data_IF_438019854238
#
_entry.id   IF_438019854238
#
_cell.length_a   1.000
_cell.length_b   1.000
_cell.length_c   1.000
_cell.angle_alpha   90.00
_cell.angle_beta   90.00
_cell.angle_gamma   90.00
#
_symmetry.space_group_name_H-M   'P 1'
#
loop_
_entity.id
_entity.type
_entity.pdbx_description
1 polymer ?
#
# COMPACT_ATOMS: atom_id res chain seq x y z
N UNK A 1 3.32 17.89 -18.94
CA UNK A 1 2.13 19.48 -18.83
C UNK A 1 2.26 20.19 -20.18
N UNK A 2 0.68 20.65 -20.51
CA UNK A 2 1.18 21.40 -21.47
C UNK A 2 1.14 22.75 -21.35
N UNK A 3 1.59 23.86 -21.89
CA UNK A 3 1.93 25.06 -21.80
C UNK A 3 0.78 25.69 -21.10
N UNK A 4 -0.83 25.27 -21.74
CA UNK A 4 -1.54 26.23 -21.14
C UNK A 4 -2.13 25.65 -19.58
N UNK A 5 -1.74 24.43 -19.41
CA UNK A 5 -2.28 23.81 -18.08
C UNK A 5 -1.58 24.30 -17.13
N UNK A 6 0.11 24.64 -17.23
CA UNK A 6 0.46 25.52 -16.31
C UNK A 6 0.32 26.61 -15.92
N UNK A 7 0.28 27.76 -17.30
CA UNK A 7 -0.41 29.09 -17.15
C UNK A 7 -1.73 29.61 -16.42
N UNK A 8 -3.03 28.35 -16.39
CA UNK A 8 -3.70 28.18 -15.43
C UNK A 8 -3.81 27.92 -14.33
N UNK A 9 -2.48 27.80 -13.59
CA UNK A 9 -2.30 27.39 -12.23
C UNK A 9 -2.19 29.04 -11.70
N UNK A 10 -2.91 28.73 -10.61
CA UNK A 10 -2.87 30.13 -9.48
C UNK A 10 -1.32 30.73 -9.34
N UNK A 11 -1.22 31.98 -9.60
CA UNK A 11 0.54 32.49 -8.67
C UNK A 11 0.36 32.27 -7.60
N UNK A 12 -0.80 32.14 -6.16
CA UNK A 12 -0.48 31.54 -5.06
C UNK A 12 -1.34 30.58 -4.65
N UNK A 13 -0.50 29.58 -4.24
CA UNK A 13 -1.19 28.37 -3.33
C UNK A 13 -1.11 28.70 -1.99
N UNK A 14 -2.41 28.72 -1.17
CA UNK A 14 -2.50 28.83 0.17
C UNK A 14 -2.69 27.46 0.53
N UNK A 15 -1.64 26.71 1.60
CA UNK A 15 -1.25 25.48 2.04
C UNK A 15 -1.74 25.63 3.59
N UNK A 16 -2.64 24.19 4.26
CA UNK A 16 -2.27 24.04 5.77
C UNK A 16 -1.25 23.07 5.80
N UNK A 17 -0.19 23.40 6.85
CA UNK A 17 0.59 22.34 7.81
C UNK A 17 0.08 22.17 8.90
N UNK A 18 0.30 20.50 9.01
CA UNK A 18 0.29 19.80 9.78
C UNK A 18 0.96 18.81 10.37
N UNK A 19 1.88 19.20 11.78
CA UNK A 19 3.01 18.14 12.32
C UNK A 19 2.04 17.01 12.89
N UNK A 20 2.54 15.48 12.88
CA UNK A 20 2.52 14.79 13.73
C UNK A 20 3.46 13.62 13.85
N UNK A 21 3.57 13.23 15.08
CA UNK A 21 4.44 12.16 15.59
C UNK A 21 3.91 10.77 15.84
N UNK A 22 4.65 9.90 14.99
CA UNK A 22 4.52 8.10 15.12
C UNK A 22 4.53 7.60 16.34
N UNK A 23 3.68 7.50 16.87
CA UNK A 23 3.67 6.44 18.12
C UNK A 23 4.78 5.32 18.43
N UNK A 24 5.01 4.50 17.33
CA UNK A 24 5.89 3.95 16.69
C UNK A 24 7.53 4.20 16.94
N UNK A 25 8.02 3.76 17.78
CA UNK A 25 9.30 3.19 17.83
C UNK A 25 10.09 3.00 16.78
N UNK A 26 9.61 2.40 16.29
CA UNK A 26 10.15 1.21 15.13
C UNK A 26 10.54 1.53 13.60
N UNK A 27 9.56 3.21 13.30
CA UNK A 27 9.51 3.72 12.03
C UNK A 27 10.40 4.82 12.49
N UNK A 28 11.54 4.53 10.79
CA UNK A 28 12.43 5.88 11.10
C UNK A 28 12.00 7.12 11.13
N UNK A 29 10.83 7.54 10.28
CA UNK A 29 10.18 8.79 10.30
C UNK A 29 9.22 8.90 11.82
N UNK A 30 9.97 10.02 12.80
CA UNK A 30 9.24 9.72 13.71
C UNK A 30 8.10 10.67 13.50
N UNK A 31 8.15 12.08 13.19
CA UNK A 31 7.67 12.93 12.46
C UNK A 31 7.88 13.49 11.22
N UNK A 32 6.17 13.77 10.61
CA UNK A 32 6.01 13.97 9.34
C UNK A 32 5.06 14.99 9.51
N UNK A 33 5.56 16.04 7.87
CA UNK A 33 4.50 17.46 8.12
C UNK A 33 3.74 16.96 6.93
N UNK A 34 2.57 17.01 7.08
CA UNK A 34 1.33 17.39 6.01
C UNK A 34 0.97 18.50 5.24
N UNK A 35 1.35 18.55 4.18
CA UNK A 35 0.70 20.22 3.25
C UNK A 35 -0.56 19.45 2.98
N UNK A 36 -1.57 20.64 2.86
CA UNK A 36 -2.88 19.93 2.27
C UNK A 36 -3.66 20.86 1.96
N UNK A 37 -4.71 21.02 1.19
CA UNK A 37 -5.76 22.60 0.78
C UNK A 37 -6.67 22.32 1.18
N UNK A 38 -6.90 21.24 2.72
CA UNK A 38 -8.26 21.35 3.19
C UNK A 38 -8.11 22.27 4.26
N UNK A 39 -8.68 23.05 4.24
CA UNK A 39 -8.43 24.22 5.52
C UNK A 39 -9.02 24.35 6.37
N UNK A 40 -10.50 24.17 6.57
CA UNK A 40 -11.25 23.72 7.63
C UNK A 40 -10.73 22.93 8.47
N UNK A 41 -10.03 23.02 10.15
CA UNK A 41 -9.84 22.43 10.68
C UNK A 41 -10.95 21.97 11.83
N UNK A 42 -12.22 21.94 11.89
CA UNK A 42 -13.48 21.24 12.29
C UNK A 42 -13.68 20.43 11.14
N UNK A 43 -13.71 20.62 9.83
CA UNK A 43 -14.73 19.14 8.98
C UNK A 43 -13.42 18.56 8.97
N UNK A 44 -11.93 18.76 8.90
CA UNK A 44 -10.75 18.22 8.75
C UNK A 44 -10.01 17.99 10.04
N UNK A 45 -9.96 17.47 10.85
CA UNK A 45 -9.46 17.07 12.26
C UNK A 45 -7.86 16.76 11.64
N UNK A 46 -6.74 17.42 12.37
CA UNK A 46 -5.79 16.45 11.63
C UNK A 46 -5.59 15.03 11.94
N UNK A 47 -5.70 14.16 13.02
CA UNK A 47 -5.65 13.17 13.41
C UNK A 47 -6.52 11.98 12.18
N UNK A 48 -7.82 12.68 11.42
CA UNK A 48 -8.18 12.22 10.90
C UNK A 48 -7.10 12.45 9.32
N UNK A 49 -6.74 13.22 9.23
CA UNK A 49 -5.97 13.15 7.98
C UNK A 49 -4.46 12.69 8.07
N UNK A 50 -4.00 12.38 9.40
CA UNK A 50 -2.58 11.55 9.42
C UNK A 50 -3.19 10.37 9.88
N UNK A 51 -4.34 9.42 9.81
CA UNK A 51 -4.47 8.34 9.68
C UNK A 51 -4.65 7.68 8.41
N UNK A 52 -4.88 8.51 7.28
CA UNK A 52 -4.85 7.77 6.13
C UNK A 52 -3.33 7.44 5.57
N UNK A 53 -2.49 8.18 5.92
CA UNK A 53 -1.10 8.87 5.92
C UNK A 53 -0.03 7.59 5.65
N UNK A 54 -0.71 6.81 6.86
CA UNK A 54 0.02 5.08 7.25
C UNK A 54 -0.68 4.10 5.91
N UNK A 55 -1.58 4.43 5.00
CA UNK A 55 -1.75 3.82 4.24
C UNK A 55 -1.44 4.26 2.74
N UNK A 56 -0.70 5.28 2.46
CA UNK A 56 -0.32 6.01 1.42
C UNK A 56 0.71 4.45 0.63
N UNK A 57 1.38 4.00 1.66
CA UNK A 57 2.45 2.56 1.34
C UNK A 57 1.67 1.64 0.34
N UNK A 58 0.58 1.66 0.81
CA UNK A 58 -0.65 0.34 0.13
C UNK A 58 -0.09 0.67 -2.04
N UNK A 59 0.18 1.93 -2.14
CA UNK A 59 0.40 2.31 -3.87
C UNK A 59 1.42 1.46 -4.22
N UNK A 60 2.15 1.08 -3.25
CA UNK A 60 3.81 0.06 -3.74
C UNK A 60 3.57 -1.22 -3.75
N UNK A 61 2.20 -1.22 -3.16
CA UNK A 61 1.86 -2.88 -3.47
C UNK A 61 1.02 -3.38 -4.81
N UNK A 62 0.52 -2.20 -4.88
CA UNK A 62 -0.14 -2.19 -5.99
C UNK A 62 0.24 -1.61 -7.07
N UNK A 63 2.00 -1.13 -7.08
CA UNK A 63 2.49 -0.98 -8.02
C UNK A 63 3.07 -2.72 -8.64
N UNK A 64 3.30 -3.00 -7.27
CA UNK A 64 4.08 -4.60 -7.41
C UNK A 64 3.52 -5.26 -7.99
N UNK A 65 1.83 -5.29 -7.67
CA UNK A 65 0.96 -6.20 -8.43
C UNK A 65 1.11 -6.04 -9.99
N UNK A 66 1.31 -4.98 -10.59
CA UNK A 66 1.58 -4.77 -11.49
C UNK A 66 2.59 -4.86 -12.31
N UNK A 67 3.81 -4.69 -11.83
CA UNK A 67 4.86 -4.62 -12.04
C UNK A 67 5.29 -6.40 -12.34
N UNK A 68 5.19 -6.71 -11.02
CA UNK A 68 5.67 -8.04 -10.99
C UNK A 68 5.30 -9.68 -10.81
N UNK A 69 3.17 -8.94 -10.44
CA UNK A 69 2.61 -10.33 -10.17
C UNK A 69 2.10 -10.58 -11.37
N UNK A 70 1.73 -9.55 -12.08
CA UNK A 70 0.66 -9.42 -13.27
C UNK A 70 2.33 -9.66 -14.56
N UNK A 71 3.40 -9.15 -14.52
CA UNK A 71 4.71 -9.77 -14.91
C UNK A 71 4.61 -8.61 -16.22
N UNK A 72 4.47 -6.89 -16.07
CA UNK A 72 4.15 -6.10 -17.05
C UNK A 72 5.78 -5.79 -17.25
N UNK A 73 5.95 -6.08 -18.57
CA UNK A 73 7.46 -6.53 -18.88
C UNK A 73 7.42 -5.21 -19.92
N UNK A 74 7.61 -3.87 -19.29
CA UNK A 74 8.06 -2.70 -19.85
C UNK A 74 7.70 -2.29 -20.89
N UNK A 75 6.66 -2.93 -21.69
CA UNK A 75 5.96 -2.50 -23.48
C UNK A 75 4.51 -1.21 -22.57
N UNK A 76 5.05 -0.15 -23.13
CA UNK A 76 3.83 0.75 -22.90
C UNK A 76 2.76 0.31 -23.83
N UNK A 77 2.50 -0.53 -25.59
CA UNK A 77 1.77 -0.74 -25.90
C UNK A 77 0.72 -1.91 -25.16
N UNK A 78 1.46 -2.43 -23.96
CA UNK A 78 -0.24 -3.35 -23.58
C UNK A 78 -0.61 -2.90 -22.22
N UNK A 79 -0.14 -1.76 -21.61
CA UNK A 79 -0.81 -1.03 -20.08
C UNK A 79 -1.83 -1.12 -20.08
N UNK A 80 -2.58 -0.72 -20.80
CA UNK A 80 -4.19 -0.44 -20.99
C UNK A 80 -4.76 -1.53 -20.86
N UNK A 81 -4.05 -2.58 -21.55
CA UNK A 81 -5.20 -3.81 -21.01
C UNK A 81 -4.63 -4.95 -19.25
N UNK A 82 -3.29 -4.27 -19.23
CA UNK A 82 -3.04 -4.56 -17.76
C UNK A 82 -3.66 -3.77 -16.62
N UNK A 83 -3.98 -2.38 -17.16
CA UNK A 83 -5.01 -1.52 -15.97
C UNK A 83 -6.31 -2.39 -16.10
N UNK A 84 -6.96 -2.97 -17.39
CA UNK A 84 -8.00 -3.33 -17.75
C UNK A 84 -8.28 -4.61 -16.99
N UNK A 85 -6.94 -5.44 -16.74
CA UNK A 85 -6.92 -6.47 -15.94
C UNK A 85 -6.75 -6.48 -14.70
N UNK A 86 -6.23 -5.37 -14.26
CA UNK A 86 -5.96 -5.21 -13.02
C UNK A 86 -7.19 -4.89 -11.79
N UNK A 87 -7.65 -3.73 -12.89
CA UNK A 87 -9.02 -3.66 -12.62
C UNK A 87 -10.36 -4.42 -12.28
N UNK A 88 -10.21 -5.00 -12.67
CA UNK A 88 -11.40 -6.28 -13.35
C UNK A 88 -10.72 -7.67 -12.12
N UNK A 89 -9.78 -8.05 -11.88
CA UNK A 89 -9.23 -8.40 -10.26
C UNK A 89 -9.45 -7.49 -9.10
N UNK A 90 -9.63 -6.18 -9.23
CA UNK A 90 -10.18 -5.42 -8.10
C UNK A 90 -11.42 -5.35 -7.79
N UNK A 91 -12.19 -5.73 -9.22
CA UNK A 91 -13.78 -5.81 -9.13
C UNK A 91 -13.96 -7.10 -8.21
N UNK A 92 -13.40 -8.17 -8.87
CA UNK A 92 -13.47 -9.76 -8.38
C UNK A 92 -13.66 -9.31 -6.71
N UNK A 93 -12.32 -8.82 -6.13
CA UNK A 93 -11.63 -8.35 -4.88
C UNK A 93 -12.85 -8.12 -4.09
N UNK A 94 -13.35 -6.74 -4.53
CA UNK A 94 -14.43 -6.14 -4.01
C UNK A 94 -15.93 -6.70 -3.41
N UNK A 95 -16.20 -7.84 -4.69
CA UNK A 95 -17.36 -8.51 -4.58
C UNK A 95 -16.81 -9.51 -3.39
N UNK A 96 -15.89 -10.38 -3.19
CA UNK A 96 -15.45 -11.37 -2.77
C UNK A 96 -15.03 -11.03 -1.13
N UNK A 97 -14.72 -9.77 -0.51
CA UNK A 97 -14.60 -8.93 0.09
C UNK A 97 -15.98 -8.95 0.95
N UNK A 98 -16.93 -8.04 0.11
CA UNK A 98 -18.33 -8.18 0.90
C UNK A 98 -19.01 -9.39 1.13
N UNK A 99 -19.02 -10.49 0.16
CA UNK A 99 -19.27 -11.96 1.09
C UNK A 99 -18.72 -12.54 1.98
N UNK A 100 -17.43 -12.34 2.13
CA UNK A 100 -16.71 -12.75 3.01
C UNK A 100 -16.98 -11.82 4.08
N UNK A 101 -17.50 -10.45 4.27
CA UNK A 101 -17.49 -9.52 5.44
C UNK A 101 -16.00 -9.13 5.85
N UNK A 102 -15.26 -8.82 4.80
CA UNK A 102 -13.67 -8.47 5.34
C UNK A 102 -13.53 -6.90 4.22
N UNK A 103 -12.46 -6.28 4.57
CA UNK A 103 -12.29 -4.91 3.31
C UNK A 103 -11.75 -5.77 2.52
N UNK A 104 -11.68 -4.94 0.97
CA UNK A 104 -10.89 -5.36 0.03
C UNK A 104 -9.32 -5.05 -0.14
N UNK A 105 -8.71 -4.39 0.82
CA UNK A 105 -7.25 -4.76 0.92
C UNK A 105 -6.99 -5.60 1.65
N UNK A 106 -7.50 -6.52 2.45
CA UNK A 106 -7.25 -7.65 3.22
C UNK A 106 -7.41 -8.92 1.99
N UNK A 107 -8.41 -8.82 0.56
CA UNK A 107 -8.18 -10.42 -0.02
C UNK A 107 -7.19 -10.24 -0.62
N UNK A 108 -6.67 -11.59 -1.30
CA UNK A 108 -5.40 -11.50 -1.63
C UNK A 108 -5.68 -11.52 -2.98
N UNK A 109 -4.83 -10.30 -4.35
CA UNK A 109 -4.43 -10.00 -5.21
C UNK A 109 -4.03 -11.02 -6.02
N UNK A 110 -3.67 -11.97 -5.88
CA UNK A 110 -2.96 -13.27 -6.64
C UNK A 110 -3.97 -14.67 -6.33
N UNK A 111 -4.92 -14.34 -5.30
CA UNK A 111 -6.16 -15.69 -5.45
C UNK A 111 -7.19 -14.87 -6.36
N UNK A 112 -7.35 -13.66 -6.77
CA UNK A 112 -8.06 -13.24 -7.03
C UNK A 112 -7.66 -13.35 -8.39
N UNK A 113 -6.68 -12.96 -9.25
CA UNK A 113 -6.17 -13.02 -10.30
C UNK A 113 -6.32 -14.60 -10.53
N UNK A 114 -6.07 -15.43 -10.14
CA UNK A 114 -6.10 -17.03 -10.47
C UNK A 114 -7.80 -17.26 -10.52
N UNK A 115 -8.50 -16.91 -9.28
CA UNK A 115 -9.79 -17.08 -9.83
C UNK A 115 -10.99 -17.55 -11.10
N UNK A 116 -10.71 -16.79 -12.01
CA UNK A 116 -11.34 -16.33 -13.17
C UNK A 116 -10.57 -17.75 -14.02
N UNK A 117 -8.84 -18.24 -13.89
CA UNK A 117 -8.41 -19.30 -14.45
C UNK A 117 -8.49 -20.70 -14.04
N UNK A 118 -9.49 -20.40 -13.40
CA UNK A 118 -9.84 -22.15 -12.60
C UNK A 118 -11.51 -22.46 -12.76
N UNK A 119 -11.95 -21.41 -13.92
CA UNK A 119 -13.21 -21.60 -14.62
C UNK A 119 -13.50 -22.39 -15.35
N UNK A 120 -12.65 -23.34 -16.02
CA UNK A 120 -12.62 -24.21 -17.18
C UNK A 120 -14.03 -24.28 -17.43
N UNK A 121 -15.20 -24.67 -16.69
CA UNK A 121 -16.47 -24.96 -16.99
C UNK A 121 -17.80 -24.33 -15.91
N UNK A 122 -17.22 -24.13 -14.84
CA UNK A 122 -18.03 -23.42 -14.12
C UNK A 122 -17.01 -22.52 -13.31
N UNK A 123 -17.72 -21.34 -12.77
CA UNK A 123 -16.99 -20.20 -11.70
C UNK A 123 -17.22 -21.04 -10.41
N UNK A 124 -15.62 -21.25 -9.82
CA UNK A 124 -15.72 -21.97 -8.51
C UNK A 124 -16.46 -20.51 -7.63
N UNK A 125 -17.11 -20.89 -6.12
CA UNK A 125 -17.84 -20.17 -5.44
C UNK A 125 -16.53 -18.76 -4.99
N UNK A 126 -17.40 -17.47 -5.26
CA UNK A 126 -16.29 -16.97 -4.71
C UNK A 126 -15.76 -16.36 -2.90
N UNK A 127 -14.99 -16.98 -3.12
CA UNK A 127 -14.46 -17.52 -1.92
C UNK A 127 -13.00 -17.83 -1.85
N UNK A 128 -12.16 -16.24 -1.20
CA UNK A 128 -11.12 -15.97 -1.61
C UNK A 128 -9.95 -15.82 0.01
N UNK A 129 -8.73 -16.20 -0.49
CA UNK A 129 -7.88 -16.23 0.96
C UNK A 129 -7.73 -14.40 0.90
N UNK A 130 -8.29 -14.59 2.83
CA UNK A 130 -7.55 -13.31 3.32
C UNK A 130 -6.48 -13.67 4.17
N UNK A 131 -5.80 -12.43 3.28
CA UNK A 131 -4.82 -11.97 4.25
C UNK A 131 -4.77 -11.35 5.55
N UNK A 132 -4.08 -12.12 6.46
CA UNK A 132 -3.53 -11.72 8.14
C UNK A 132 -3.74 -10.43 8.05
N UNK A 133 -4.56 -9.22 9.18
CA UNK A 133 -3.88 -8.27 9.76
C UNK A 133 -3.01 -8.40 10.32
N UNK A 134 -1.78 -7.47 9.98
CA UNK A 134 -0.59 -7.44 10.44
C UNK A 134 -0.37 -6.02 11.29
N UNK A 135 -0.57 -4.80 11.53
CA UNK A 135 -0.24 -3.78 11.68
C UNK A 135 1.18 -3.56 12.44
N UNK A 136 1.74 -2.31 12.27
CA UNK A 136 2.32 -2.09 12.85
C UNK A 136 4.03 -3.14 12.77
N UNK A 137 3.85 -4.31 11.58
CA UNK A 137 4.77 -4.88 11.50
C UNK A 137 5.80 -4.92 11.57
N UNK A 138 7.13 -4.79 12.06
CA UNK A 138 8.67 -4.12 11.54
C UNK A 138 9.43 -5.39 12.02
N UNK A 139 10.59 -5.65 10.62
CA UNK A 139 11.86 -6.67 10.71
C UNK A 139 13.01 -5.73 11.42
N UNK A 140 14.21 -6.32 12.09
CA UNK A 140 14.94 -6.29 12.27
C UNK A 140 15.75 -6.02 10.68
N UNK A 141 16.67 -4.84 10.74
CA UNK A 141 17.17 -4.18 9.54
C UNK A 141 18.44 -4.87 10.02
N UNK A 142 18.53 -6.11 9.97
CA UNK A 142 20.02 -7.15 9.83
C UNK A 142 20.02 -7.98 8.59
N UNK A 143 21.11 -8.60 8.01
CA UNK A 143 21.05 -9.92 7.30
C UNK A 143 22.13 -11.15 8.07
N UNK A 144 21.27 -12.63 7.48
CA UNK A 144 22.10 -13.83 7.56
C UNK A 144 23.51 -14.11 7.47
N UNK A 145 24.23 -13.62 6.67
CA UNK A 145 24.89 -13.73 5.85
C UNK A 145 26.13 -12.05 5.25
N UNK A 146 27.21 -11.82 5.16
CA UNK A 146 27.39 -10.69 4.19
C UNK A 146 28.20 -10.68 2.93
N UNK A 147 27.80 -10.00 2.04
CA UNK A 147 28.62 -8.89 1.89
C UNK A 147 27.93 -7.69 1.26
N UNK A 148 27.29 -6.94 2.38
CA UNK A 148 26.89 -5.38 2.18
C UNK A 148 26.61 -4.91 3.46
N UNK A 149 26.40 -3.78 3.46
CA UNK A 149 26.43 -2.47 4.43
C UNK A 149 25.16 -2.76 5.83
N UNK A 150 24.61 -3.45 5.48
CA UNK A 150 24.12 -3.74 7.08
C UNK A 150 24.43 -5.21 8.09
N UNK A 151 23.90 -4.70 9.24
CA UNK A 151 24.82 -5.66 10.16
C UNK A 151 24.30 -6.70 9.67
N UNK A 152 25.46 -7.85 10.52
CA UNK A 152 25.04 -9.45 10.38
C UNK A 152 24.12 -9.59 11.89
N UNK A 153 23.12 -10.41 11.34
CA UNK A 153 22.01 -11.01 12.27
C UNK A 153 22.59 -11.88 12.96
N UNK A 154 23.21 -11.85 14.58
CA UNK A 154 23.88 -11.99 15.60
C UNK A 154 23.14 -13.05 16.27
N UNK A 155 21.57 -12.93 16.39
CA UNK A 155 20.67 -13.47 17.06
C UNK A 155 19.90 -13.25 16.78
N UNK A 156 18.88 -14.50 17.49
CA UNK A 156 17.57 -15.13 16.44
C UNK A 156 16.45 -13.38 16.70
N UNK A 157 15.95 -13.85 15.35
CA UNK A 157 15.07 -12.35 14.59
C UNK A 157 14.31 -12.08 15.94
N UNK A 158 13.52 -13.31 16.53
CA UNK A 158 12.64 -12.92 17.79
C UNK A 158 12.65 -12.51 18.81
N UNK A 159 14.40 -12.32 19.52
CA UNK A 159 15.09 -11.89 20.71
C UNK A 159 15.45 -10.09 19.72
N UNK A 160 15.50 -10.31 18.86
CA UNK A 160 15.84 -9.07 18.01
C UNK A 160 14.82 -7.78 17.99
N UNK A 161 13.83 -8.59 17.63
CA UNK A 161 12.81 -7.88 17.79
C UNK A 161 12.15 -7.21 18.92
N UNK A 162 12.05 -7.99 20.22
CA UNK A 162 11.75 -7.40 22.20
C UNK A 162 12.71 -6.54 22.01
N UNK A 163 13.70 -6.18 21.53
CA UNK A 163 15.08 -5.27 21.77
C UNK A 163 14.38 -3.90 20.77
N UNK A 164 13.77 -3.88 19.61
CA UNK A 164 13.36 -3.10 18.90
C UNK A 164 11.89 -2.15 19.68
N UNK A 165 10.94 -3.02 20.76
CA UNK A 165 10.12 -2.32 20.86
C UNK A 165 10.11 -1.50 22.40
N UNK A 166 11.01 -2.06 22.80
CA UNK A 166 11.73 -1.14 24.58
C UNK A 166 12.42 0.35 23.95
#
# INVERSE_FOLDING_TARGET
MSDEVYRSLPERLVVRELRYRTKLKTTRTQETTLVTTLFDSKKHPADELAAPYGQRWRIETNLNHLKTTMGVAGVIKEMTIYALVYNLVRLVMLEAAERQNTTPARISFVDALRWPAQACSKLPPLRLATNPHRPHRYEPRVRKRRPKEYNQMRSPRRQLKQGLIR
#
